data_IF_370560224158
#
_entry.id   IF_370560224158
#
_cell.length_a   1.000
_cell.length_b   1.000
_cell.length_c   1.000
_cell.angle_alpha   90.00
_cell.angle_beta   90.00
_cell.angle_gamma   90.00
#
_symmetry.space_group_name_H-M   'P 1'
#
loop_
_entity.id
_entity.type
_entity.pdbx_description
1 polymer ?
#
# COMPACT_ATOMS: atom_id res chain seq x y z
N UNK A 1 10.05 37.15 11.61
CA UNK A 1 9.86 36.19 12.20
C UNK A 1 10.65 35.04 12.97
N UNK A 2 12.03 34.92 13.13
CA UNK A 2 12.56 34.20 13.63
C UNK A 2 13.59 34.30 15.04
N UNK A 3 12.30 34.37 15.98
CA UNK A 3 12.32 33.72 17.08
C UNK A 3 12.51 32.18 17.13
N UNK A 4 14.10 31.47 17.22
CA UNK A 4 13.67 30.25 17.52
C UNK A 4 13.53 30.29 19.16
N UNK A 5 12.08 29.59 19.53
CA UNK A 5 12.08 28.76 20.70
C UNK A 5 13.30 28.09 21.27
N UNK A 6 14.37 28.68 21.86
CA UNK A 6 15.14 27.89 22.08
C UNK A 6 15.04 26.64 23.42
N UNK A 7 14.53 25.47 22.96
CA UNK A 7 13.89 24.64 24.24
C UNK A 7 12.89 23.95 24.13
N UNK A 8 11.97 24.29 22.92
CA UNK A 8 10.87 23.65 22.83
C UNK A 8 10.74 22.32 21.59
N UNK A 9 9.75 21.22 21.86
CA UNK A 9 10.20 20.30 20.93
C UNK A 9 9.73 20.98 19.28
N UNK A 10 10.14 20.47 18.30
CA UNK A 10 9.94 21.24 17.20
C UNK A 10 8.40 20.48 17.22
N UNK A 11 7.33 21.08 16.18
CA UNK A 11 5.70 20.88 16.21
C UNK A 11 5.16 19.78 15.69
N UNK A 12 6.28 19.00 14.79
CA UNK A 12 5.61 17.23 14.20
C UNK A 12 5.82 16.57 15.66
N UNK A 13 6.92 16.86 16.69
CA UNK A 13 7.41 16.14 17.71
C UNK A 13 6.34 15.59 18.64
N UNK A 14 5.04 16.28 19.14
CA UNK A 14 3.62 15.76 19.37
C UNK A 14 3.03 15.06 18.75
N UNK A 15 2.55 15.39 17.50
CA UNK A 15 1.70 14.31 16.34
C UNK A 15 2.69 13.08 16.33
N UNK A 16 4.25 13.32 16.15
CA UNK A 16 4.86 11.78 16.05
C UNK A 16 4.89 10.70 17.14
N UNK A 17 4.74 11.51 18.34
CA UNK A 17 4.73 10.37 19.62
C UNK A 17 3.52 10.40 20.09
N UNK A 18 2.21 10.80 19.59
CA UNK A 18 0.82 10.44 19.02
C UNK A 18 0.85 9.30 18.54
N UNK A 19 1.13 9.06 17.25
CA UNK A 19 1.65 7.97 16.43
C UNK A 19 1.51 6.68 16.76
N UNK A 20 3.31 7.23 17.48
CA UNK A 20 3.85 5.68 18.04
C UNK A 20 2.53 5.60 18.97
N UNK A 21 2.04 6.32 19.86
CA UNK A 21 1.42 6.06 20.82
C UNK A 21 0.08 5.05 20.14
N UNK A 22 -0.48 5.48 18.81
CA UNK A 22 -1.46 4.31 18.43
C UNK A 22 -1.03 2.64 18.36
N UNK A 23 0.37 2.50 18.21
CA UNK A 23 1.17 1.33 18.06
C UNK A 23 1.35 0.76 19.48
N UNK A 24 1.98 1.73 19.92
CA UNK A 24 1.81 1.16 21.82
C UNK A 24 0.96 0.87 22.43
N UNK A 25 0.03 1.37 22.40
CA UNK A 25 -1.78 1.19 23.14
C UNK A 25 -2.16 -0.36 22.58
N UNK A 26 -1.89 -0.04 21.03
CA UNK A 26 -2.61 -1.66 20.52
C UNK A 26 -1.73 -3.03 20.53
N UNK A 27 -0.62 -2.75 20.53
CA UNK A 27 0.56 -3.88 21.07
C UNK A 27 0.76 -4.31 22.21
N UNK A 28 0.61 -3.72 23.63
CA UNK A 28 0.96 -3.74 25.35
C UNK A 28 -0.34 -4.50 25.24
N UNK A 29 -1.76 -3.60 24.46
CA UNK A 29 -3.31 -4.51 24.76
C UNK A 29 -3.41 -5.99 24.01
N UNK A 30 -2.81 -6.23 22.67
CA UNK A 30 -2.86 -7.32 22.65
C UNK A 30 -2.46 -8.04 23.18
N UNK A 31 -0.99 -7.97 23.68
CA UNK A 31 0.20 -8.41 24.36
C UNK A 31 -0.25 -9.35 25.86
N UNK A 32 -1.13 -7.97 26.48
CA UNK A 32 -1.61 -8.36 28.13
C UNK A 32 -2.69 -8.29 28.48
N UNK A 33 -3.67 -7.84 27.44
CA UNK A 33 -5.27 -7.99 27.83
C UNK A 33 -5.71 -9.60 27.59
N UNK A 34 -6.60 -10.08 28.10
CA UNK A 34 -7.76 -11.03 27.12
C UNK A 34 -8.09 -11.03 26.17
N UNK A 35 -8.89 -11.96 25.13
CA UNK A 35 -9.38 -11.44 23.56
C UNK A 35 -10.73 -10.82 24.01
N UNK A 36 -11.66 -11.74 24.86
CA UNK A 36 -12.88 -10.66 25.09
C UNK A 36 -12.94 -9.66 26.67
N UNK A 37 -11.83 -8.85 27.11
CA UNK A 37 -11.45 -8.39 27.90
C UNK A 37 -11.92 -7.19 27.49
N UNK A 38 -12.81 -6.68 28.23
CA UNK A 38 -13.34 -4.94 28.10
C UNK A 38 -11.86 -3.82 27.99
N UNK A 39 -11.01 -3.99 28.52
CA UNK A 39 -9.73 -2.98 27.84
C UNK A 39 -9.53 -2.83 26.26
N UNK A 40 -9.86 -4.60 25.46
CA UNK A 40 -9.79 -3.98 24.10
C UNK A 40 -10.68 -3.05 23.21
N UNK A 41 -12.03 -2.94 23.72
CA UNK A 41 -13.14 -1.79 23.08
C UNK A 41 -12.14 -0.66 23.41
N UNK A 42 -11.93 -0.29 25.22
CA UNK A 42 -11.45 1.14 25.61
C UNK A 42 -10.08 1.39 24.81
N UNK A 43 -8.89 0.63 24.53
CA UNK A 43 -8.15 0.66 23.35
C UNK A 43 -8.13 1.31 22.35
N UNK A 44 -9.09 0.59 21.34
CA UNK A 44 -9.75 0.66 20.63
C UNK A 44 -10.14 2.36 20.59
N UNK A 45 -10.72 2.66 21.50
CA UNK A 45 -11.31 4.24 21.59
C UNK A 45 -10.54 4.92 21.84
N UNK A 46 -9.37 4.55 22.70
CA UNK A 46 -8.48 5.31 22.94
C UNK A 46 -7.44 5.58 21.42
N UNK A 47 -7.09 4.73 20.47
CA UNK A 47 -5.88 5.23 19.02
C UNK A 47 -7.15 6.02 18.85
N UNK A 48 -8.51 5.65 18.52
CA UNK A 48 -9.01 6.63 17.78
C UNK A 48 -9.10 8.48 17.94
N UNK A 49 -9.27 8.05 19.29
CA UNK A 49 -9.14 9.61 19.70
C UNK A 49 -7.42 10.16 19.26
N UNK A 50 -6.08 9.13 19.72
CA UNK A 50 -4.83 9.86 19.38
C UNK A 50 -4.60 9.64 18.08
N UNK A 51 -5.27 9.25 17.39
CA UNK A 51 -5.47 9.29 15.64
C UNK A 51 -6.15 10.69 15.22
N UNK A 52 -7.47 11.17 15.93
CA UNK A 52 -8.28 12.02 15.82
C UNK A 52 -6.97 13.53 16.05
N UNK A 53 -6.30 13.37 17.44
CA UNK A 53 -5.66 14.32 17.75
C UNK A 53 -4.42 14.41 16.79
N UNK A 54 -3.68 13.48 16.08
CA UNK A 54 -2.87 13.51 15.13
C UNK A 54 -3.27 14.30 14.01
N UNK A 55 -4.33 14.20 13.55
CA UNK A 55 -5.11 14.45 12.09
C UNK A 55 -5.29 16.20 12.50
N UNK A 56 -5.87 16.22 13.58
CA UNK A 56 -6.61 17.84 14.15
C UNK A 56 -4.95 18.60 14.17
N UNK A 57 -3.79 18.15 14.90
CA UNK A 57 -2.81 18.88 14.49
C UNK A 57 -1.93 18.65 13.30
N UNK A 58 -2.19 17.99 12.48
CA UNK A 58 -1.06 17.92 11.21
C UNK A 58 -1.19 19.00 10.28
N UNK A 59 -2.28 19.61 10.49
CA UNK A 59 -2.49 21.55 9.44
C UNK A 59 -1.62 22.32 9.89
N UNK A 60 -1.01 22.49 10.76
CA UNK A 60 0.35 22.84 12.00
C UNK A 60 1.06 22.24 11.75
N UNK A 61 1.37 21.31 12.64
CA UNK A 61 2.68 20.68 12.70
C UNK A 61 3.30 20.20 11.60
N UNK A 62 2.85 19.96 10.34
CA UNK A 62 3.60 19.15 9.18
C UNK A 62 3.75 20.53 7.73
N UNK A 63 3.04 21.27 8.04
CA UNK A 63 3.39 22.60 6.70
C UNK A 63 4.74 22.92 6.62
N UNK A 64 5.04 22.30 5.30
CA UNK A 64 6.37 22.40 4.97
C UNK A 64 6.87 20.93 4.59
N UNK A 65 6.67 20.26 5.47
CA UNK A 65 6.77 18.74 5.91
C UNK A 65 6.62 17.96 4.64
N UNK A 66 7.38 17.89 3.82
CA UNK A 66 6.48 16.39 2.65
C UNK A 66 6.17 14.80 3.08
N UNK A 67 6.63 14.94 4.44
CA UNK A 67 6.53 13.45 5.29
C UNK A 67 5.05 13.31 6.12
N UNK A 68 4.75 14.08 6.42
CA UNK A 68 3.41 15.00 7.19
C UNK A 68 2.31 14.19 6.75
N UNK A 69 1.47 13.82 5.33
CA UNK A 69 1.00 13.24 4.85
C UNK A 69 0.73 12.32 5.03
N UNK A 70 1.97 11.38 4.55
CA UNK A 70 2.15 9.39 4.32
C UNK A 70 1.90 9.64 6.24
N UNK A 71 2.94 9.86 7.18
CA UNK A 71 2.28 9.30 8.68
C UNK A 71 1.01 10.08 8.74
N UNK A 72 0.13 11.03 8.69
CA UNK A 72 -1.58 11.04 9.09
C UNK A 72 -2.01 9.72 8.39
N UNK A 73 -1.79 9.84 6.96
CA UNK A 73 -2.72 8.68 6.26
C UNK A 73 -1.94 7.25 7.24
N UNK A 74 -1.07 6.63 7.07
CA UNK A 74 -0.45 5.97 8.18
C UNK A 74 -0.93 5.80 9.39
N UNK A 75 -1.43 6.97 10.31
CA UNK A 75 -1.99 6.66 11.21
C UNK A 75 -2.78 6.01 11.31
N UNK A 76 -4.59 6.47 10.53
CA UNK A 76 -5.77 5.93 9.90
C UNK A 76 -5.74 4.50 9.53
N UNK A 77 -4.68 4.21 8.88
CA UNK A 77 -3.99 3.06 8.15
C UNK A 77 -3.82 1.95 9.74
N UNK A 78 -3.20 2.78 10.82
CA UNK A 78 -2.83 1.61 12.32
C UNK A 78 -4.14 1.79 12.85
N UNK A 79 -4.90 2.62 13.25
CA UNK A 79 -6.67 2.72 13.35
C UNK A 79 -6.95 1.42 12.96
N UNK A 80 -7.12 1.19 11.84
CA UNK A 80 -7.82 0.21 11.05
C UNK A 80 -7.18 -1.44 11.74
N UNK A 81 -5.61 -1.67 11.73
CA UNK A 81 -4.68 -2.08 12.10
C UNK A 81 -5.23 -2.69 13.54
N UNK A 82 -5.23 -1.98 14.41
CA UNK A 82 -5.89 -1.84 15.32
C UNK A 82 -7.52 -2.76 15.94
N UNK A 83 -8.15 -2.01 15.26
CA UNK A 83 -9.29 -2.60 14.95
C UNK A 83 -9.14 -4.14 14.83
N UNK A 84 -8.89 -4.22 13.46
CA UNK A 84 -8.25 -5.90 13.98
C UNK A 84 -7.97 -6.68 14.35
N UNK A 85 -7.04 -6.07 15.10
CA UNK A 85 -5.78 -6.87 16.01
C UNK A 85 -6.42 -7.09 17.54
N UNK A 86 -7.59 -6.05 17.81
CA UNK A 86 -8.13 -5.70 19.16
C UNK A 86 -9.52 -6.34 19.12
N UNK A 87 -10.42 -6.20 17.72
CA UNK A 87 -11.97 -6.44 18.02
C UNK A 87 -12.13 -7.22 16.83
N UNK A 88 -11.68 -7.68 15.62
CA UNK A 88 -12.16 -8.28 15.12
C UNK A 88 -11.69 -9.82 14.85
N UNK A 89 -9.59 -9.55 14.83
CA UNK A 89 -9.28 -10.87 14.96
C UNK A 89 -8.67 -11.49 16.28
N UNK A 90 -8.95 -10.64 17.39
CA UNK A 90 -8.80 -10.67 19.19
C UNK A 90 -7.64 -11.09 18.97
N UNK A 91 -6.32 -10.65 18.45
CA UNK A 91 -5.40 -11.16 18.49
C UNK A 91 -4.75 -10.95 20.14
N UNK A 92 -4.18 -12.23 20.51
CA UNK A 92 -3.48 -12.39 22.00
C UNK A 92 -2.21 -13.02 21.67
N UNK A 93 -1.08 -12.58 22.85
CA UNK A 93 -0.20 -13.54 22.94
C UNK A 93 -0.78 -14.74 23.21
N UNK A 94 -1.79 -15.38 24.18
CA UNK A 94 -1.80 -16.94 24.60
C UNK A 94 -2.39 -17.53 23.15
N UNK A 95 -3.26 -16.67 22.61
CA UNK A 95 -3.28 -17.58 21.43
C UNK A 95 -2.41 -18.03 20.12
N UNK A 96 -1.38 -16.76 20.23
CA UNK A 96 0.52 -17.42 19.67
C UNK A 96 1.07 -18.90 20.32
N UNK A 97 0.94 -18.40 21.59
CA UNK A 97 1.50 -19.49 22.09
C UNK A 97 1.04 -20.72 21.90
N UNK A 98 -0.11 -20.60 22.19
CA UNK A 98 -1.05 -22.42 21.72
C UNK A 98 -1.15 -22.34 20.29
N UNK A 99 -0.93 -21.97 18.92
CA UNK A 99 -0.46 -22.22 18.06
C UNK A 99 0.48 -22.65 18.10
N UNK A 100 1.88 -21.92 18.49
CA UNK A 100 3.13 -22.35 18.36
C UNK A 100 3.56 -23.92 18.99
N UNK A 101 2.78 -24.02 19.64
CA UNK A 101 2.54 -25.61 20.62
C UNK A 101 2.35 -26.72 19.87
N UNK A 102 1.06 -26.29 18.91
CA UNK A 102 0.84 -26.83 18.46
C UNK A 102 1.51 -27.58 17.18
N UNK A 103 2.31 -26.40 16.60
CA UNK A 103 2.82 -26.35 15.25
C UNK A 103 4.80 -27.48 15.52
N UNK A 104 5.00 -26.97 16.82
CA UNK A 104 6.26 -27.27 17.06
C UNK A 104 6.27 -28.97 17.66
N UNK A 105 4.77 -29.42 18.35
CA UNK A 105 5.12 -30.02 18.81
C UNK A 105 5.46 -30.26 20.36
N UNK A 106 6.12 -29.23 20.56
CA UNK A 106 6.43 -28.69 21.94
C UNK A 106 5.91 -28.74 23.09
N UNK A 107 5.95 -28.84 24.64
CA UNK A 107 5.29 -27.95 25.52
C UNK A 107 5.65 -26.80 25.86
N UNK A 108 4.75 -25.71 25.74
CA UNK A 108 4.85 -24.71 25.98
C UNK A 108 5.62 -24.40 27.26
N UNK A 109 6.57 -23.27 26.55
CA UNK A 109 7.87 -22.90 27.83
C UNK A 109 7.58 -21.65 28.47
N UNK A 110 7.55 -21.33 29.58
CA UNK A 110 7.98 -20.25 30.10
C UNK A 110 7.92 -18.74 29.52
N UNK A 111 6.99 -17.86 28.92
CA UNK A 111 7.41 -16.89 27.74
C UNK A 111 7.53 -15.77 29.33
N UNK A 112 8.96 -15.23 29.10
CA UNK A 112 9.34 -13.81 29.42
C UNK A 112 8.52 -12.98 29.29
N UNK A 113 8.55 -12.01 30.30
CA UNK A 113 7.51 -10.75 29.92
C UNK A 113 7.97 -9.75 28.72
N UNK A 114 9.52 -9.89 28.89
CA UNK A 114 10.18 -9.18 27.45
C UNK A 114 9.88 -10.08 26.24
N UNK A 115 9.76 -10.62 25.80
CA UNK A 115 9.03 -11.83 24.81
C UNK A 115 7.72 -11.04 24.96
N UNK A 116 7.08 -11.38 25.46
CA UNK A 116 5.69 -11.03 25.37
C UNK A 116 5.53 -9.50 25.27
N UNK A 117 5.65 -8.53 25.51
CA UNK A 117 6.38 -7.27 24.93
C UNK A 117 6.48 -7.26 23.76
N UNK A 118 7.45 -7.17 23.69
CA UNK A 118 8.37 -7.21 22.01
C UNK A 118 7.35 -8.36 20.92
N UNK A 119 6.84 -9.26 21.45
CA UNK A 119 6.01 -9.68 20.43
C UNK A 119 4.53 -9.03 20.08
N UNK A 120 4.18 -8.35 20.91
CA UNK A 120 3.05 -7.52 20.22
C UNK A 120 3.60 -6.06 20.26
N UNK A 121 4.84 -5.38 20.14
CA UNK A 121 5.12 -4.47 19.53
C UNK A 121 5.17 -5.19 17.88
N UNK A 122 5.93 -6.16 17.81
CA UNK A 122 6.46 -6.51 16.38
C UNK A 122 4.79 -6.72 15.84
N UNK A 123 3.77 -7.49 16.64
CA UNK A 123 2.65 -7.88 15.55
C UNK A 123 1.79 -6.48 15.46
N UNK A 124 2.16 -5.28 15.90
CA UNK A 124 1.72 -4.16 15.78
C UNK A 124 2.49 -4.02 13.75
N UNK A 125 3.33 -3.92 13.69
CA UNK A 125 3.99 -3.65 12.26
C UNK A 125 4.06 -5.14 11.73
N UNK A 126 3.83 -6.28 12.14
CA UNK A 126 3.18 -7.38 11.16
C UNK A 126 2.06 -7.37 10.15
N UNK A 127 1.81 -6.41 9.81
CA UNK A 127 0.49 -6.32 8.89
C UNK A 127 0.12 -7.29 7.94
N UNK A 128 1.10 -7.97 7.56
CA UNK A 128 0.45 -9.38 6.73
C UNK A 128 0.54 -10.52 7.95
N UNK A 129 0.51 -10.38 8.89
CA UNK A 129 0.73 -11.60 10.18
C UNK A 129 1.36 -12.63 10.18
N UNK A 130 2.82 -12.43 9.71
CA UNK A 130 3.58 -13.42 9.14
C UNK A 130 4.38 -14.17 10.72
N UNK A 131 3.99 -15.89 10.28
CA UNK A 131 4.36 -16.73 11.38
C UNK A 131 3.26 -16.48 12.62
N UNK A 132 2.01 -16.24 12.48
CA UNK A 132 1.22 -15.98 13.60
C UNK A 132 -0.11 -17.03 13.00
N UNK A 133 -1.16 -17.08 14.02
CA UNK A 133 -2.51 -17.99 13.26
C UNK A 133 -3.56 -16.67 12.28
N UNK A 134 -2.55 -15.58 12.42
CA UNK A 134 -3.60 -14.68 11.86
C UNK A 134 -3.23 -14.50 10.16
N UNK A 135 -2.25 -14.95 10.15
CA UNK A 135 -1.33 -15.07 8.75
C UNK A 135 -2.34 -14.73 7.63
N UNK A 136 -2.01 -13.76 6.43
CA UNK A 136 -2.78 -13.92 5.42
C UNK A 136 -2.96 -15.21 4.45
N UNK A 137 -3.96 -15.30 4.14
CA UNK A 137 -4.18 -16.84 3.03
C UNK A 137 -3.18 -17.17 1.96
N UNK A 138 -3.35 -16.13 1.24
CA UNK A 138 -2.07 -16.09 -0.05
C UNK A 138 -0.75 -15.09 -0.21
N UNK A 139 -0.04 -15.65 0.63
CA UNK A 139 1.03 -15.04 1.25
C UNK A 139 2.52 -15.09 -0.47
N UNK A 140 2.99 -14.21 -0.59
CA UNK A 140 4.19 -14.84 -2.10
C UNK A 140 4.92 -15.66 -1.25
N UNK A 141 5.01 -16.53 -2.50
CA UNK A 141 6.18 -17.45 -2.43
C UNK A 141 7.42 -16.87 -3.04
N UNK A 142 8.74 -17.58 -2.67
CA UNK A 142 9.91 -17.17 -2.87
C UNK A 142 10.33 -17.93 -4.25
N UNK A 143 9.85 -19.12 -4.76
CA UNK A 143 9.44 -19.54 -5.83
C UNK A 143 8.50 -19.90 -6.24
N UNK A 144 7.99 -19.53 -7.48
CA UNK A 144 6.01 -19.61 -7.69
C UNK A 144 6.58 -21.29 -7.91
N UNK A 145 7.75 -22.07 -8.44
CA UNK A 145 7.79 -22.95 -9.44
C UNK A 145 7.29 -24.34 -7.50
N UNK A 146 8.32 -23.47 -7.05
CA UNK A 146 8.30 -24.79 -5.46
C UNK A 146 7.77 -23.42 -4.05
N UNK A 147 6.92 -23.22 -3.59
CA UNK A 147 6.24 -22.73 -2.77
C UNK A 147 7.04 -22.70 -1.81
N UNK A 148 7.37 -23.77 -1.26
CA UNK A 148 8.17 -24.42 -0.19
C UNK A 148 9.33 -24.23 0.01
N UNK A 149 10.24 -24.16 -1.03
CA UNK A 149 11.59 -23.55 -0.95
C UNK A 149 11.90 -22.03 0.04
N UNK A 150 12.97 -21.92 0.78
CA UNK A 150 13.12 -20.76 1.45
C UNK A 150 14.69 -20.72 1.28
N UNK A 151 14.81 -19.09 0.90
CA UNK A 151 16.64 -19.44 0.26
C UNK A 151 17.29 -18.99 1.74
N UNK A 152 18.82 -19.81 1.84
CA UNK A 152 19.49 -19.59 2.53
C UNK A 152 19.81 -18.05 2.77
N UNK A 153 20.24 -17.59 3.92
CA UNK A 153 20.55 -15.89 4.14
C UNK A 153 21.36 -15.14 3.26
N UNK A 154 22.36 -15.92 3.01
CA UNK A 154 23.33 -15.62 2.33
C UNK A 154 22.63 -15.10 0.91
N UNK A 155 21.90 -16.14 0.21
CA UNK A 155 21.30 -16.11 -1.26
C UNK A 155 20.29 -15.18 -0.69
N UNK A 156 19.13 -15.04 -0.09
CA UNK A 156 18.48 -14.49 0.54
C UNK A 156 18.79 -12.91 0.29
N UNK A 157 19.90 -12.14 1.35
CA UNK A 157 20.96 -11.11 1.32
C UNK A 157 21.66 -10.77 0.30
N UNK A 158 21.89 -11.79 -0.68
CA UNK A 158 22.62 -11.19 -2.16
C UNK A 158 21.01 -10.87 -3.44
N UNK A 159 20.09 -11.99 -3.28
CA UNK A 159 18.98 -11.55 -4.02
C UNK A 159 18.34 -10.10 -3.71
N UNK A 160 18.10 -9.61 -2.45
CA UNK A 160 17.40 -8.60 -2.08
C UNK A 160 18.24 -7.29 -1.74
N UNK A 161 19.66 -7.52 -1.85
CA UNK A 161 20.44 -6.44 -2.54
C UNK A 161 20.38 -6.04 -3.93
N UNK A 162 20.78 -7.03 -4.63
CA UNK A 162 20.36 -6.80 -6.17
C UNK A 162 19.11 -6.36 -6.07
N UNK A 163 17.82 -6.49 -5.95
CA UNK A 163 16.34 -5.91 -5.77
C UNK A 163 16.42 -4.37 -5.05
N UNK A 164 17.05 -3.87 -4.24
CA UNK A 164 17.55 -2.79 -3.90
C UNK A 164 18.18 -1.74 -5.11
N UNK A 165 19.64 -2.53 -5.59
CA UNK A 165 19.85 -1.91 -6.48
C UNK A 165 19.02 -1.44 -7.70
N UNK A 166 18.35 -2.57 -8.29
CA UNK A 166 17.45 -2.19 -9.61
C UNK A 166 16.37 -1.72 -9.34
N UNK A 167 15.71 -1.54 -7.65
CA UNK A 167 14.65 -0.60 -7.50
C UNK A 167 15.34 1.01 -7.64
N UNK A 168 16.56 1.24 -6.94
CA UNK A 168 17.18 2.56 -6.72
C UNK A 168 17.36 3.09 -8.47
N UNK A 169 17.83 2.12 -9.31
CA UNK A 169 18.10 2.60 -10.48
C UNK A 169 16.67 2.65 -11.45
N UNK A 170 15.67 2.12 -10.85
CA UNK A 170 14.75 2.57 -11.88
C UNK A 170 14.36 3.76 -11.31
N UNK A 171 14.32 3.90 -9.85
CA UNK A 171 13.49 5.50 -9.52
C UNK A 171 14.18 5.89 -10.12
N UNK A 172 16.23 5.95 -10.22
CA UNK A 172 16.82 7.16 -10.74
C UNK A 172 16.71 7.31 -12.41
N UNK A 173 15.93 6.41 -13.02
CA UNK A 173 16.06 6.30 -14.57
C UNK A 173 14.61 6.90 -14.87
N UNK A 174 13.41 6.61 -14.08
CA UNK A 174 12.43 7.14 -14.16
C UNK A 174 12.00 8.66 -13.43
N UNK A 175 12.80 8.98 -12.99
CA UNK A 175 12.63 10.61 -12.63
C UNK A 175 13.00 11.64 -13.55
N UNK A 176 12.85 12.67 -13.35
CA UNK A 176 13.34 13.75 -14.18
C UNK A 176 13.53 14.94 -13.30
N UNK A 177 13.82 15.76 -13.24
CA UNK A 177 14.27 17.03 -12.69
C UNK A 177 13.27 17.95 -13.05
N UNK A 178 12.66 18.92 -12.68
CA UNK A 178 11.74 19.89 -12.87
C UNK A 178 11.94 20.73 -13.61
N UNK A 179 13.28 21.12 -13.42
CA UNK A 179 13.98 22.60 -13.77
C UNK A 179 14.66 22.12 -15.71
N UNK A 180 14.25 20.63 -16.21
CA UNK A 180 14.82 19.93 -17.51
C UNK A 180 14.16 20.82 -18.39
N UNK A 181 14.77 21.03 -19.88
CA UNK A 181 14.49 21.37 -20.84
C UNK A 181 12.97 20.29 -21.17
N UNK A 182 11.88 20.94 -21.85
CA UNK A 182 10.89 20.13 -22.21
C UNK A 182 9.75 19.73 -21.00
N UNK A 183 10.58 19.50 -19.71
CA UNK A 183 9.41 18.70 -18.90
C UNK A 183 7.93 20.20 -18.71
N UNK A 184 8.41 21.54 -18.56
CA UNK A 184 7.42 22.31 -18.44
C UNK A 184 6.31 22.06 -19.47
N UNK A 185 7.27 22.28 -20.84
CA UNK A 185 5.65 21.98 -22.09
C UNK A 185 5.21 20.59 -21.63
N UNK A 186 5.77 19.31 -21.73
CA UNK A 186 5.25 18.18 -21.34
C UNK A 186 4.00 18.10 -20.19
N UNK A 187 4.63 19.10 -19.05
CA UNK A 187 3.36 19.09 -17.69
C UNK A 187 1.96 19.98 -18.07
N UNK A 188 2.10 20.93 -18.79
CA UNK A 188 1.70 22.14 -19.52
C UNK A 188 0.22 21.40 -20.32
N UNK A 189 0.79 20.05 -20.95
CA UNK A 189 -0.48 19.29 -21.83
C UNK A 189 -1.15 18.54 -20.34
N UNK A 190 -1.19 18.39 -19.49
CA UNK A 190 -1.53 17.55 -18.87
C UNK A 190 -2.90 17.77 -18.13
N UNK A 191 -4.13 17.56 -18.74
CA UNK A 191 -5.30 17.70 -17.86
C UNK A 191 -5.54 17.63 -16.46
N UNK A 192 -6.28 18.67 -15.59
CA UNK A 192 -5.90 18.17 -13.97
C UNK A 192 -7.86 17.86 -13.47
N UNK A 193 -8.39 18.10 -14.56
CA UNK A 193 -9.96 17.85 -14.60
C UNK A 193 -10.25 16.33 -14.68
N UNK A 194 -10.99 15.73 -14.11
CA UNK A 194 -11.13 14.43 -14.37
C UNK A 194 -11.94 13.85 -15.47
N UNK A 195 -12.88 14.90 -16.03
CA UNK A 195 -13.54 14.53 -17.08
C UNK A 195 -13.05 14.66 -18.32
N UNK A 196 -12.30 15.86 -18.19
CA UNK A 196 -11.34 16.18 -19.47
C UNK A 196 -10.04 14.81 -20.01
N UNK A 197 -9.94 14.27 -18.24
CA UNK A 197 -8.85 13.45 -18.29
C UNK A 197 -9.32 11.79 -18.88
N UNK A 198 -10.51 11.55 -18.65
CA UNK A 198 -11.64 10.56 -18.93
C UNK A 198 -11.64 10.35 -20.31
N UNK A 199 -12.55 11.57 -20.57
CA UNK A 199 -12.28 11.84 -22.08
C UNK A 199 -11.55 12.76 -23.09
N UNK A 200 -10.37 11.77 -23.30
CA UNK A 200 -9.60 13.26 -24.01
C UNK A 200 -9.64 13.81 -25.22
N UNK A 201 -11.00 13.57 -26.03
CA UNK A 201 -11.09 13.41 -27.35
C UNK A 201 -9.99 13.02 -28.34
N UNK A 202 -9.95 13.50 -29.49
CA UNK A 202 -9.00 13.27 -30.76
C UNK A 202 -7.31 14.24 -30.09
N UNK A 203 -6.87 13.67 -29.06
CA UNK A 203 -5.57 14.62 -28.74
C UNK A 203 -4.30 13.54 -28.38
N UNK A 204 -4.28 12.92 -29.60
CA UNK A 204 -3.29 11.65 -29.42
C UNK A 204 -2.55 12.36 -28.62
N UNK A 205 -1.71 13.31 -28.90
CA UNK A 205 -0.40 13.61 -28.04
C UNK A 205 -0.27 13.47 -26.83
N UNK A 206 -1.61 14.15 -26.55
CA UNK A 206 -1.87 14.38 -24.89
C UNK A 206 -2.17 12.71 -24.29
N UNK A 207 -2.48 12.32 -25.09
CA UNK A 207 -2.90 10.95 -24.49
C UNK A 207 -1.44 10.21 -24.13
N UNK A 208 -0.58 10.17 -25.22
CA UNK A 208 0.92 9.65 -24.96
C UNK A 208 1.80 10.40 -24.13
N UNK A 209 1.31 11.94 -23.69
CA UNK A 209 2.41 12.56 -22.79
C UNK A 209 1.87 11.84 -22.00
N UNK A 210 0.56 12.04 -20.90
CA UNK A 210 -0.19 11.35 -20.05
C UNK A 210 0.48 9.67 -19.56
N UNK A 211 0.06 9.07 -20.55
CA UNK A 211 0.43 7.53 -20.64
C UNK A 211 2.08 7.33 -19.77
N UNK A 212 3.10 8.10 -20.45
CA UNK A 212 4.10 8.29 -20.59
C UNK A 212 4.37 8.28 -18.77
N UNK A 213 3.95 9.69 -18.62
CA UNK A 213 4.13 10.23 -16.55
C UNK A 213 3.17 8.74 -16.16
N UNK A 214 2.19 8.57 -16.35
CA UNK A 214 1.76 7.02 -15.78
C UNK A 214 2.51 5.89 -15.58
N UNK A 215 3.71 4.91 -17.11
CA UNK A 215 4.33 4.85 -16.61
C UNK A 215 5.84 4.57 -15.75
N UNK A 216 6.10 6.25 -15.45
CA UNK A 216 7.02 6.26 -14.56
C UNK A 216 6.39 6.29 -13.47
N UNK A 217 5.33 7.11 -13.26
CA UNK A 217 4.28 6.99 -11.77
C UNK A 217 4.62 5.39 -11.44
N UNK A 218 3.68 4.11 -12.42
CA UNK A 218 3.75 3.08 -11.53
C UNK A 218 4.77 2.39 -11.27
N UNK A 219 6.51 1.88 -12.31
CA UNK A 219 8.03 2.16 -11.49
C UNK A 219 8.51 2.78 -10.69
N UNK A 220 7.80 3.80 -10.30
CA UNK A 220 8.70 4.45 -9.42
C UNK A 220 7.97 3.61 -8.01
N UNK A 221 6.39 3.54 -8.03
CA UNK A 221 5.64 3.70 -7.05
C UNK A 221 6.18 2.46 -6.35
N UNK A 222 6.33 1.15 -7.52
CA UNK A 222 6.56 -0.25 -7.40
C UNK A 222 8.08 -0.30 -6.63
N UNK A 223 9.13 0.18 -7.31
CA UNK A 223 10.14 0.61 -6.67
C UNK A 223 10.34 0.88 -5.40
N UNK A 224 9.81 2.32 -5.18
CA UNK A 224 9.87 2.64 -3.70
C UNK A 224 9.48 1.76 -2.79
N UNK A 225 8.53 0.91 -2.77
CA UNK A 225 7.74 0.16 -1.91
C UNK A 225 8.33 -1.33 -2.20
N UNK A 226 9.28 -1.69 -2.94
CA UNK A 226 10.04 -2.67 -3.08
C UNK A 226 11.42 -2.15 -2.36
N UNK A 227 11.99 -1.79 -2.99
CA UNK A 227 13.25 -0.52 -1.96
C UNK A 227 12.67 -0.41 -0.38
N UNK A 228 11.72 0.26 -0.05
CA UNK A 228 11.72 0.09 1.37
C UNK A 228 11.61 -1.33 1.76
N UNK A 229 10.70 -1.88 1.47
CA UNK A 229 11.04 -2.98 2.46
C UNK A 229 12.06 -4.08 2.41
N UNK A 230 12.46 -4.02 1.03
CA UNK A 230 13.76 -4.84 1.03
C UNK A 230 15.04 -4.63 1.47
N UNK A 231 15.30 -3.56 2.43
CA UNK A 231 15.91 -2.45 2.85
C UNK A 231 16.04 -2.63 4.31
N UNK A 232 14.79 -3.04 4.60
CA UNK A 232 14.79 -3.25 6.07
C UNK A 232 14.71 -4.71 6.29
N UNK A 233 14.51 -5.82 5.46
CA UNK A 233 14.16 -7.26 5.46
C UNK A 233 15.82 -7.39 5.54
N UNK A 234 16.60 -7.06 3.98
CA UNK A 234 17.86 -7.18 3.94
C UNK A 234 18.76 -7.23 5.17
N UNK A 235 18.50 -5.70 6.26
CA UNK A 235 19.35 -5.22 7.25
C UNK A 235 19.11 -6.06 8.18
N UNK A 236 17.71 -6.83 8.63
CA UNK A 236 17.50 -7.20 10.16
C UNK A 236 17.75 -8.96 9.76
N UNK A 237 17.81 -9.20 8.73
CA UNK A 237 18.33 -10.89 8.02
C UNK A 237 19.63 -11.05 8.07
N UNK A 238 20.52 -9.68 7.73
CA UNK A 238 21.67 -10.17 7.66
C UNK A 238 22.39 -9.88 8.85
N UNK A 239 21.67 -9.11 9.83
CA UNK A 239 22.49 -9.23 11.39
C UNK A 239 22.12 -10.56 12.04
N UNK A 240 20.96 -11.62 11.56
CA UNK A 240 20.75 -12.84 11.88
C UNK A 240 19.68 -12.38 12.90
N UNK A 241 18.63 -11.15 13.26
CA UNK A 241 17.77 -10.52 13.93
C UNK A 241 16.09 -11.97 13.55
N UNK A 242 16.63 -12.43 12.24
CA UNK A 242 15.42 -12.75 11.55
C UNK A 242 15.94 -13.74 10.31
N UNK A 243 15.33 -14.82 10.10
CA UNK A 243 15.51 -15.77 9.20
C UNK A 243 14.46 -15.33 7.66
N UNK A 244 15.03 -15.68 6.65
CA UNK A 244 14.20 -15.33 5.02
C UNK A 244 12.75 -15.62 5.47
N UNK A 245 12.47 -17.21 5.67
CA UNK A 245 11.27 -16.87 6.34
C UNK A 245 10.65 -15.93 6.74
N UNK A 246 10.65 -15.59 7.21
CA UNK A 246 9.97 -14.39 8.17
C UNK A 246 10.06 -12.86 7.70
N UNK A 247 10.78 -12.80 5.95
CA UNK A 247 10.41 -11.58 5.23
C UNK A 247 10.53 -12.23 3.90
N UNK A 248 9.08 -12.25 3.79
CA UNK A 248 8.55 -13.15 2.58
C UNK A 248 8.13 -12.31 1.47
N UNK A 249 8.53 -12.36 0.16
CA UNK A 249 8.02 -11.26 -1.01
C UNK A 249 7.21 -10.32 -0.87
N UNK A 250 7.17 -9.23 -0.84
CA UNK A 250 5.74 -8.27 -0.78
C UNK A 250 4.55 -8.27 -1.09
N UNK A 251 5.39 -9.21 -2.91
CA UNK A 251 4.26 -8.68 -3.97
C UNK A 251 4.78 -10.15 -4.53
N UNK A 252 3.90 -10.84 -5.62
CA UNK A 252 3.61 -11.75 -6.65
C UNK A 252 4.18 -11.22 -7.83
N UNK A 253 4.53 -12.19 -8.38
CA UNK A 253 5.63 -11.98 -10.09
C UNK A 253 4.37 -11.09 -10.80
N UNK A 254 4.71 -9.72 -11.66
CA UNK A 254 4.54 -9.43 -12.47
C UNK A 254 3.57 -10.08 -14.13
N UNK A 255 4.14 -11.41 -13.87
CA UNK A 255 3.78 -12.23 -14.91
C UNK A 255 2.33 -12.93 -14.72
N UNK A 256 1.62 -12.62 -13.66
CA UNK A 256 0.53 -12.79 -13.38
C UNK A 256 -0.35 -11.43 -13.48
N UNK A 257 -0.26 -10.86 -13.88
CA UNK A 257 -0.50 -9.32 -13.85
C UNK A 257 -1.91 -9.06 -14.81
N UNK A 258 -2.21 -10.24 -15.61
CA UNK A 258 -3.03 -9.56 -16.67
C UNK A 258 -4.47 -9.77 -16.63
N UNK A 259 -4.95 -9.22 -15.21
CA UNK A 259 -6.33 -8.77 -14.62
C UNK A 259 -6.40 -7.86 -13.58
N UNK A 260 -7.19 -7.07 -13.92
CA UNK A 260 -7.29 -6.45 -12.70
C UNK A 260 -7.17 -7.20 -11.10
N UNK A 261 -8.54 -7.79 -11.10
CA UNK A 261 -8.15 -8.93 -9.70
C UNK A 261 -7.14 -8.78 -9.49
N UNK A 262 -6.22 -9.66 -10.69
CA UNK A 262 -4.63 -10.32 -10.40
C UNK A 262 -4.00 -9.50 -9.67
N UNK A 263 -3.72 -8.02 -10.84
CA UNK A 263 -2.90 -6.99 -10.17
C UNK A 263 -3.14 -6.86 -8.81
N UNK A 264 -3.74 -6.33 -8.45
CA UNK A 264 -4.18 -5.54 -7.08
C UNK A 264 -4.08 -6.61 -5.70
N UNK A 265 -5.09 -8.35 -6.14
CA UNK A 265 -5.00 -8.75 -5.33
C UNK A 265 -3.38 -10.16 -4.98
N UNK A 266 -3.05 -9.87 -6.01
CA UNK A 266 -1.22 -10.90 -5.36
C UNK A 266 -0.23 -9.93 -6.15
N UNK A 267 -0.43 -9.22 -7.31
CA UNK A 267 1.21 -8.98 -8.12
C UNK A 267 1.53 -7.41 -7.59
N UNK A 268 0.39 -6.41 -6.59
CA UNK A 268 0.57 -5.50 -6.11
C UNK A 268 0.85 -5.65 -4.36
N UNK A 269 1.57 -4.97 -3.81
CA UNK A 269 1.73 -4.98 -2.60
C UNK A 269 0.91 -5.59 -1.64
N UNK A 270 1.23 -6.75 -0.48
CA UNK A 270 -0.05 -7.29 0.23
C UNK A 270 0.09 -6.96 1.39
N UNK A 271 1.25 -5.63 1.82
CA UNK A 271 0.91 -5.23 3.08
C UNK A 271 0.18 -4.92 3.86
N UNK A 272 -1.10 -4.36 3.43
CA UNK A 272 -2.47 -3.96 4.33
C UNK A 272 -3.46 -5.15 3.91
N UNK A 273 -3.44 -6.09 3.17
CA UNK A 273 -4.41 -6.92 2.95
C UNK A 273 -5.18 -7.40 4.08
N UNK A 274 -4.49 -7.88 5.62
CA UNK A 274 -5.26 -8.26 6.46
C UNK A 274 -6.59 -7.40 6.58
N UNK A 275 -6.00 -6.23 7.35
CA UNK A 275 -6.68 -5.11 7.74
C UNK A 275 -7.40 -4.59 7.01
N UNK A 276 -7.52 -4.64 5.57
CA UNK A 276 -8.68 -4.21 4.36
C UNK A 276 -9.67 -4.90 4.61
N UNK A 277 -9.67 -6.73 4.59
CA UNK A 277 -10.18 -7.78 4.32
C UNK A 277 -10.88 -7.62 5.94
N UNK A 278 -10.19 -7.99 7.37
CA UNK A 278 -11.09 -7.88 7.94
C UNK A 278 -12.28 -6.90 8.54
N UNK A 279 -11.60 -5.70 8.36
CA UNK A 279 -12.73 -4.36 8.70
C UNK A 279 -13.93 -4.39 7.47
N UNK A 280 -13.34 -4.81 5.82
CA UNK A 280 -14.45 -4.85 4.86
C UNK A 280 -15.38 -6.61 5.62
N UNK A 281 -15.00 -7.17 5.97
CA UNK A 281 -16.12 -8.33 6.93
C UNK A 281 -16.83 -7.71 7.76
N UNK A 282 -16.22 -7.14 8.48
CA UNK A 282 -16.80 -6.12 9.79
C UNK A 282 -17.83 -5.52 9.47
N UNK A 283 -17.65 -4.46 8.20
CA UNK A 283 -18.61 -3.41 7.22
C UNK A 283 -20.04 -4.71 6.64
N UNK A 284 -19.55 -5.68 6.41
CA UNK A 284 -20.45 -6.83 5.58
C UNK A 284 -21.40 -7.45 6.70
N UNK A 285 -20.33 -8.03 7.42
CA UNK A 285 -21.30 -8.34 8.75
C UNK A 285 -22.55 -7.42 9.64
N UNK A 286 -22.17 -6.08 9.72
CA UNK A 286 -22.87 -4.99 10.29
C UNK A 286 -24.20 -4.62 9.31
N UNK A 287 -24.34 -4.84 7.86
CA UNK A 287 -24.60 -4.98 7.16
C UNK A 287 -25.76 -6.42 6.97
N UNK A 288 -26.05 -7.18 7.97
CA UNK A 288 -26.70 -8.02 7.68
C UNK A 288 -25.76 -9.56 6.42
N UNK A 289 -24.80 -9.15 5.47
CA UNK A 289 -24.29 -9.82 4.67
C UNK A 289 -23.81 -11.31 5.12
N UNK A 290 -24.69 -12.36 4.91
CA UNK A 290 -23.97 -13.26 5.41
C UNK A 290 -22.41 -13.81 4.73
N UNK A 291 -21.37 -14.25 5.77
CA UNK A 291 -19.98 -14.44 5.34
C UNK A 291 -20.29 -15.57 4.40
N UNK A 292 -20.74 -16.31 3.61
CA UNK A 292 -20.99 -17.28 2.69
C UNK A 292 -21.32 -16.54 1.27
N UNK A 293 -21.61 -15.54 1.49
CA UNK A 293 -22.54 -14.88 0.38
C UNK A 293 -21.15 -14.19 -0.36
N UNK A 294 -21.46 -14.21 -2.05
CA UNK A 294 -20.45 -13.59 -2.97
C UNK A 294 -20.43 -12.36 -2.45
N UNK A 295 -21.74 -11.06 -2.22
CA UNK A 295 -21.92 -10.01 -2.09
C UNK A 295 -20.80 -9.34 -1.07
N UNK A 296 -20.31 -10.39 -0.18
CA UNK A 296 -19.43 -10.19 0.80
C UNK A 296 -17.84 -9.72 0.14
N UNK A 297 -17.49 -10.24 -0.82
CA UNK A 297 -16.58 -9.96 -1.77
C UNK A 297 -16.54 -8.57 -2.55
N UNK A 298 -17.95 -8.06 -2.76
CA UNK A 298 -18.02 -6.97 -3.38
C UNK A 298 -17.45 -6.00 -2.36
N UNK A 299 -18.38 -5.95 -1.25
CA UNK A 299 -18.16 -4.91 0.08
C UNK A 299 -16.40 -4.91 0.09
N UNK A 300 -15.74 -5.85 0.88
CA UNK A 300 -14.58 -6.11 0.57
C UNK A 300 -13.89 -5.18 -0.40
N UNK A 301 -14.47 -5.54 -1.31
CA UNK A 301 -14.00 -4.39 -2.88
C UNK A 301 -13.94 -3.22 -2.72
N UNK A 302 -15.42 -2.79 -2.61
CA UNK A 302 -15.61 -1.52 -1.89
C UNK A 302 -14.88 -0.45 -1.00
N UNK A 303 -14.73 -1.47 -0.03
CA UNK A 303 -13.99 -0.84 0.98
C UNK A 303 -12.57 -0.57 0.76
N UNK A 304 -11.60 -1.58 0.24
CA UNK A 304 -10.47 -1.45 0.28
C UNK A 304 -10.29 -0.56 -0.56
N UNK A 305 -10.84 -0.23 -1.86
CA UNK A 305 -10.73 0.92 -2.71
C UNK A 305 -11.15 2.34 -2.22
N UNK A 306 -12.24 2.48 -1.63
CA UNK A 306 -12.48 3.66 -0.39
C UNK A 306 -11.52 3.93 0.44
N UNK A 307 -11.08 3.43 1.10
CA UNK A 307 -9.67 3.29 2.15
C UNK A 307 -8.67 3.94 1.46
N UNK A 308 -8.53 2.76 0.28
CA UNK A 308 -7.31 3.50 -0.34
C UNK A 308 -7.48 4.91 -0.97
N UNK A 309 -8.35 5.75 -1.43
CA UNK A 309 -8.26 6.77 -1.96
C UNK A 309 -8.78 7.31 -0.72
N UNK A 310 -9.07 7.37 0.20
CA UNK A 310 -8.71 8.15 1.47
C UNK A 310 -7.59 8.78 1.39
N UNK A 311 -6.58 7.34 2.30
CA UNK A 311 -4.99 7.26 1.77
C UNK A 311 -4.74 8.19 1.12
N UNK A 312 -4.91 8.13 -0.33
CA UNK A 312 -3.87 9.06 -0.95
C UNK A 312 -4.42 10.25 -1.51
N UNK A 313 -5.64 10.44 -0.89
CA UNK A 313 -6.62 12.05 -1.17
C UNK A 313 -5.79 12.84 -0.06
N UNK A 314 -4.97 11.95 1.26
CA UNK A 314 -4.96 12.72 2.34
C UNK A 314 -3.27 12.86 2.14
N UNK A 315 -2.50 12.02 1.14
CA UNK A 315 -1.09 12.40 0.55
C UNK A 315 -0.95 13.78 -0.36
N UNK A 316 -2.19 13.21 -1.00
CA UNK A 316 -1.99 14.44 -2.14
C UNK A 316 -2.44 15.53 -1.92
N UNK A 317 -3.16 15.68 -0.44
CA UNK A 317 -3.02 17.17 0.27
C UNK A 317 -1.95 17.47 0.85
N UNK A 318 -1.10 17.22 1.42
CA UNK A 318 0.50 16.99 1.27
C UNK A 318 1.42 17.21 1.16
N UNK A 319 0.90 16.60 -0.22
CA UNK A 319 2.33 16.86 -1.06
C UNK A 319 1.16 18.51 -1.79
N UNK A 320 0.63 19.57 -1.31
CA UNK A 320 -0.03 20.35 -1.70
C UNK A 320 -1.42 20.66 -2.83
N UNK A 321 -1.72 18.94 -3.66
CA UNK A 321 -2.96 19.01 -4.10
C UNK A 321 -4.00 19.51 -3.66
N UNK A 322 -4.72 20.71 -4.41
CA UNK A 322 -5.88 21.27 -3.90
C UNK A 322 -7.09 19.79 -3.92
N UNK A 323 -7.77 19.60 -2.52
CA UNK A 323 -9.03 19.14 -2.61
C UNK A 323 -9.67 19.17 -3.92
N UNK A 324 -10.26 19.83 -4.39
CA UNK A 324 -10.97 20.09 -5.43
C UNK A 324 -10.32 19.26 -6.86
N UNK A 325 -8.72 19.09 -7.21
CA UNK A 325 -8.21 18.25 -7.96
C UNK A 325 -7.42 17.31 -7.77
N UNK A 326 -7.64 16.81 -6.12
CA UNK A 326 -7.48 15.34 -6.43
C UNK A 326 -8.22 14.48 -6.37
N UNK A 327 -7.91 13.80 -7.57
CA UNK A 327 -8.18 12.46 -8.27
C UNK A 327 -8.13 10.99 -7.51
N UNK A 328 -7.75 11.33 -6.52
CA UNK A 328 -7.52 10.11 -5.61
C UNK A 328 -8.60 9.14 -5.51
N UNK A 329 -9.88 9.63 -4.89
CA UNK A 329 -11.44 8.83 -4.75
C UNK A 329 -11.80 8.54 -6.02
N UNK A 330 -11.30 8.95 -7.00
CA UNK A 330 -11.96 8.47 -8.65
C UNK A 330 -11.12 7.76 -8.94
N UNK A 331 -10.08 7.70 -9.51
CA UNK A 331 -9.12 6.68 -9.62
C UNK A 331 -9.28 5.41 -8.76
N UNK A 332 -9.24 4.96 -7.94
CA UNK A 332 -9.80 3.85 -6.93
C UNK A 332 -10.91 3.31 -6.70
N UNK A 333 -11.98 4.12 -7.29
CA UNK A 333 -13.63 4.02 -6.81
C UNK A 333 -13.29 3.80 -8.45
N UNK A 334 -12.47 3.93 -9.39
CA UNK A 334 -12.58 3.43 -10.64
C UNK A 334 -11.80 1.84 -10.62
N UNK A 335 -10.73 1.76 -10.14
CA UNK A 335 -10.21 0.56 -10.14
C UNK A 335 -11.53 -0.55 -9.53
N UNK A 336 -12.55 -0.40 -8.44
CA UNK A 336 -13.38 -1.04 -8.06
C UNK A 336 -14.65 -1.55 -9.45
N UNK A 337 -14.71 -0.27 -10.21
CA UNK A 337 -15.34 -0.53 -10.84
C UNK A 337 -15.06 -1.57 -12.50
N UNK A 338 -13.60 -1.12 -12.82
CA UNK A 338 -12.95 -1.73 -13.60
C UNK A 338 -13.05 -3.57 -13.24
N UNK A 339 -12.79 -3.93 -11.64
CA UNK A 339 -12.98 -5.35 -11.30
C UNK A 339 -14.53 -5.42 -11.33
N UNK A 340 -15.43 -5.29 -11.44
CA UNK A 340 -16.58 -5.26 -11.63
C UNK A 340 -16.87 -5.82 -12.81
N UNK A 341 -16.97 -5.22 -13.54
CA UNK A 341 -16.88 -4.90 -15.37
C UNK A 341 -15.93 -6.17 -15.57
N UNK A 342 -14.87 -6.14 -15.35
CA UNK A 342 -13.93 -7.33 -15.46
C UNK A 342 -14.23 -8.74 -15.34
N UNK A 343 -14.96 -8.78 -14.19
CA UNK A 343 -15.80 -9.96 -13.63
C UNK A 343 -16.85 -10.32 -14.36
N UNK A 344 -17.90 -9.24 -14.58
CA UNK A 344 -19.19 -10.03 -15.80
C UNK A 344 -18.74 -10.31 -16.75
N UNK A 345 -17.85 -9.42 -17.64
CA UNK A 345 -17.35 -9.98 -19.18
C UNK A 345 -17.04 -11.13 -18.29
N UNK A 346 -15.66 -11.61 -18.09
CA UNK A 346 -15.31 -12.92 -17.64
C UNK A 346 -16.24 -13.64 -17.70
N UNK A 347 -17.71 -14.05 -16.57
CA UNK A 347 -18.65 -14.40 -16.32
C UNK A 347 -19.58 -14.61 -17.72
N UNK A 348 -19.90 -13.77 -18.44
CA UNK A 348 -20.73 -13.67 -19.75
C UNK A 348 -20.14 -14.10 -20.90
N UNK A 349 -18.44 -14.32 -21.10
CA UNK A 349 -17.95 -14.63 -22.13
C UNK A 349 -17.64 -16.13 -21.68
N UNK A 350 -17.36 -16.54 -20.44
CA UNK A 350 -16.68 -17.77 -19.95
C UNK A 350 -16.55 -18.96 -21.18
N UNK A 351 -17.32 -19.22 -21.82
CA UNK A 351 -17.11 -20.56 -23.24
C UNK A 351 -16.08 -20.16 -24.10
N UNK A 352 -15.91 -18.69 -24.83
CA UNK A 352 -15.17 -18.29 -25.55
C UNK A 352 -13.80 -18.26 -24.55
N UNK A 353 -13.55 -17.48 -23.56
CA UNK A 353 -12.47 -17.09 -22.76
C UNK A 353 -11.66 -18.50 -22.66
N UNK A 354 -12.84 -19.73 -22.33
CA UNK A 354 -12.22 -20.79 -21.74
C UNK A 354 -11.85 -21.69 -23.08
N UNK A 355 -12.00 -21.36 -23.87
CA UNK A 355 -11.82 -22.45 -25.56
C UNK A 355 -10.62 -21.43 -26.11
N UNK A 356 -10.23 -20.26 -26.01
CA UNK A 356 -8.82 -19.81 -25.94
C UNK A 356 -7.93 -20.84 -25.64
N UNK A 357 -6.54 -20.28 -26.00
CA UNK A 357 -5.51 -20.94 -25.65
C UNK A 357 -4.56 -19.43 -24.31
N UNK A 358 -4.26 -20.64 -23.19
CA UNK A 358 -3.45 -19.56 -22.45
C UNK A 358 -2.37 -18.51 -22.80
N UNK A 359 -1.88 -18.40 -23.63
CA UNK A 359 -1.09 -17.38 -24.26
C UNK A 359 -2.14 -16.17 -24.69
N UNK A 360 -3.05 -16.57 -25.05
CA UNK A 360 -4.23 -15.36 -25.87
C UNK A 360 -4.71 -14.79 -24.86
N UNK A 361 -5.30 -15.61 -23.75
CA UNK A 361 -6.23 -15.45 -22.55
C UNK A 361 -5.33 -14.20 -21.60
N UNK A 362 -3.85 -14.60 -21.81
CA UNK A 362 -3.05 -13.93 -21.07
C UNK A 362 -2.75 -12.26 -21.86
N UNK A 363 -2.82 -12.48 -23.13
CA UNK A 363 -1.95 -10.86 -23.57
C UNK A 363 -3.34 -10.22 -23.70
N UNK A 364 -4.78 -10.76 -24.18
CA UNK A 364 -6.01 -9.93 -24.09
C UNK A 364 -6.10 -8.92 -22.85
N UNK A 365 -5.83 -10.18 -21.54
CA UNK A 365 -5.60 -9.45 -20.24
C UNK A 365 -5.19 -8.27 -19.97
N UNK A 366 -3.67 -8.67 -20.23
CA UNK A 366 -2.93 -7.42 -20.35
C UNK A 366 -2.88 -6.07 -20.92
N UNK A 367 -3.74 -6.63 -22.08
CA UNK A 367 -3.67 -5.48 -23.00
C UNK A 367 -4.92 -4.47 -22.07
N UNK A 368 -5.99 -5.34 -21.59
CA UNK A 368 -7.32 -4.93 -20.75
C UNK A 368 -6.58 -4.03 -19.38
N UNK A 369 -5.49 -4.62 -18.50
CA UNK A 369 -4.89 -4.02 -17.89
C UNK A 369 -4.05 -2.54 -17.82
N UNK A 370 -3.55 -2.89 -19.19
CA UNK A 370 -2.68 -1.84 -19.23
C UNK A 370 -3.70 -0.66 -20.00
N UNK A 371 -4.48 -0.82 -20.67
CA UNK A 371 -5.83 0.44 -21.54
C UNK A 371 -5.88 0.76 -20.45
N UNK A 372 -6.46 -0.13 -19.46
CA UNK A 372 -7.66 0.26 -18.17
C UNK A 372 -6.60 1.49 -17.36
N UNK A 373 -5.56 0.67 -17.18
CA UNK A 373 -4.34 1.94 -16.22
C UNK A 373 -4.22 2.96 -16.74
N UNK A 374 -3.55 2.86 -18.51
CA UNK A 374 -3.16 3.91 -18.81
C UNK A 374 -4.70 5.22 -19.10
N UNK A 375 -5.81 4.81 -19.17
CA UNK A 375 -6.74 5.57 -18.79
C UNK A 375 -6.99 6.23 -17.75
N UNK A 376 -7.13 5.46 -16.61
CA UNK A 376 -7.57 6.07 -15.55
C UNK A 376 -6.80 6.29 -14.54
N UNK A 377 -5.51 6.12 -14.36
CA UNK A 377 -4.24 6.75 -13.58
C UNK A 377 -4.09 8.40 -13.51
N UNK A 378 -3.82 8.65 -15.06
CA UNK A 378 -3.79 10.30 -15.61
C UNK A 378 -4.91 10.89 -14.22
N UNK A 379 -5.89 11.09 -13.98
CA UNK A 379 -6.68 11.50 -13.23
C UNK A 379 -6.42 11.79 -11.82
N UNK A 380 -5.46 10.95 -11.45
CA UNK A 380 -4.75 11.08 -10.17
C UNK A 380 -3.19 11.59 -10.16
N UNK A 381 -2.93 10.84 -11.31
CA UNK A 381 -0.95 11.62 -11.67
C UNK A 381 -0.47 13.07 -12.01
N UNK A 382 -1.58 13.30 -12.58
CA UNK A 382 -1.74 15.04 -13.79
C UNK A 382 -1.89 15.85 -12.34
N UNK A 383 -2.68 15.97 -11.37
CA UNK A 383 -2.74 17.11 -10.20
C UNK A 383 -1.28 16.90 -9.68
N UNK A 384 -1.21 15.89 -9.34
CA UNK A 384 0.28 15.87 -8.18
C UNK A 384 1.65 16.22 -9.38
N UNK A 385 1.88 15.34 -10.53
CA UNK A 385 2.79 15.82 -11.51
C UNK A 385 3.12 17.23 -11.80
N UNK A 386 1.89 18.30 -11.99
CA UNK A 386 1.60 19.43 -11.78
C UNK A 386 2.12 20.63 -10.48
N UNK A 387 1.59 19.60 -9.43
CA UNK A 387 2.16 20.20 -7.80
C UNK A 387 3.37 20.07 -7.66
N UNK A 388 4.38 18.51 -8.04
CA UNK A 388 5.30 18.49 -7.95
C UNK A 388 6.38 19.30 -8.88
N UNK A 389 5.87 19.78 -9.54
CA UNK A 389 6.38 20.27 -10.73
C UNK A 389 6.48 21.77 -10.29
N UNK A 390 5.54 22.42 -9.70
CA UNK A 390 5.61 23.75 -9.32
C UNK A 390 6.44 24.02 -8.07
N UNK A 391 6.33 22.95 -7.21
CA UNK A 391 7.57 22.81 -5.90
C UNK A 391 8.84 23.03 -6.07
N UNK A 392 9.12 22.86 -7.84
CA UNK A 392 10.44 22.47 -8.20
C UNK A 392 11.52 21.35 -7.92
N UNK A 393 10.54 20.15 -7.65
CA UNK A 393 10.89 19.17 -7.45
C UNK A 393 10.88 17.87 -8.48
N UNK A 394 12.10 16.77 -8.23
CA UNK A 394 12.33 16.10 -9.19
C UNK A 394 10.81 15.01 -8.90
N UNK A 395 10.11 14.41 -10.38
CA UNK A 395 8.91 13.90 -10.85
C UNK A 395 9.15 12.72 -11.16
N UNK A 396 7.86 12.22 -12.00
CA UNK A 396 7.85 11.38 -12.68
C UNK A 396 8.31 11.70 -14.31
N UNK A 397 9.05 11.17 -14.98
CA UNK A 397 9.73 11.20 -16.43
C UNK A 397 8.86 11.09 -17.35
N UNK A 398 8.51 12.20 -17.89
CA UNK A 398 7.73 11.99 -19.49
C UNK A 398 8.41 11.22 -20.26
N UNK A 399 9.67 10.96 -20.28
CA UNK A 399 10.09 10.52 -21.37
C UNK A 399 11.00 8.74 -20.55
N UNK A 400 10.20 8.37 -19.95
CA UNK A 400 10.71 7.36 -19.72
C UNK A 400 12.16 7.01 -19.02
N UNK A 401 12.86 6.03 -18.92
CA UNK A 401 14.41 6.00 -18.82
C UNK A 401 15.28 6.80 -19.76
N UNK A 402 14.52 7.55 -21.01
CA UNK A 402 15.64 7.91 -21.80
C UNK A 402 15.84 9.40 -21.41
N UNK A 403 17.06 10.41 -21.20
CA UNK A 403 17.59 11.58 -21.06
C UNK A 403 17.43 12.60 -22.69
N UNK A 404 16.52 13.79 -22.04
CA UNK A 404 16.62 14.63 -22.82
C UNK A 404 15.52 14.44 -23.82
N UNK A 405 14.56 14.65 -23.76
CA UNK A 405 13.27 14.10 -25.24
C UNK A 405 13.20 14.87 -26.10
N UNK A 406 13.67 15.65 -26.93
CA UNK A 406 12.96 16.78 -28.56
C UNK A 406 12.29 15.55 -28.76
N UNK A 407 12.12 14.01 -28.70
CA UNK A 407 11.34 13.40 -29.33
C UNK A 407 10.08 13.67 -29.01
N UNK A 408 9.62 13.71 -28.08
CA UNK A 408 8.42 14.38 -27.77
C UNK A 408 7.58 15.70 -28.36
N UNK A 409 8.14 16.49 -28.56
CA UNK A 409 8.07 17.86 -29.13
C UNK A 409 8.24 17.90 -30.67
#
# INVERSE_FOLDING_TARGET
MAAQTAGMPPPWAIPALQWLLVQLVTGLTIAFAPAHSPARPTAAVAVVALAAAVQQQALQAFVGIRFGGPIVAMCWVNVLNAFDLLLLSRASHDAQVAWEAKKTREKTKHVSLFRRVIWGINTVFNYRRIDTPWQIDQLPAFDDADPDDVPTRLRYVGVTAVKIVLALVAVQMFTIDADEMYVADAVAMLPTGARTVLLPGAAARRVLVQSLFTVSFGVICRAAILAGYSSYAMLVVALGFYEPVEWPPIAGSLTGAWTLRRLWSRTWHQIFRQTVVSNGNFIASVLGIPSSSTWVCYIRLAFAFAVSGLVHLGMDLAFGVPLAQSGAMVFFGLQAVGIVVENTFQHVFRNTINGMSPGWRRALGYMWVVVFLLWTTPVWVNPLVHQLHRDGVRAFSPFLCFRGGSWLL
#
